data_IF_374813632443
#
_entry.id   IF_374813632443
#
_cell.length_a   1.000
_cell.length_b   1.000
_cell.length_c   1.000
_cell.angle_alpha   90.00
_cell.angle_beta   90.00
_cell.angle_gamma   90.00
#
_symmetry.space_group_name_H-M   'P 1'
#
loop_
_entity.id
_entity.type
_entity.pdbx_description
1 polymer ?
#
# COMPACT_ATOMS: atom_id res chain seq x y z
N UNK A 1 -13.30 -20.67 13.56
CA UNK A 1 -12.19 -19.76 13.81
C UNK A 1 -11.86 -19.15 12.22
N UNK A 2 -12.20 -18.18 12.08
CA UNK A 2 -11.50 -17.57 10.65
C UNK A 2 -10.13 -17.17 11.26
N UNK A 3 -9.70 -17.43 10.28
CA UNK A 3 -8.09 -17.23 10.78
C UNK A 3 -7.60 -15.59 9.94
N UNK A 4 -7.72 -14.93 10.79
CA UNK A 4 -7.36 -13.23 10.85
C UNK A 4 -6.74 -12.69 9.02
N UNK A 5 -5.81 -13.64 9.00
CA UNK A 5 -4.78 -13.66 7.60
C UNK A 5 -5.76 -14.12 6.35
N UNK A 6 -6.74 -14.91 6.38
CA UNK A 6 -7.64 -15.45 5.34
C UNK A 6 -8.51 -14.44 5.03
N UNK A 7 -9.20 -13.54 5.98
CA UNK A 7 -9.79 -12.30 6.08
C UNK A 7 -9.48 -11.38 5.02
N UNK A 8 -8.16 -10.93 5.69
CA UNK A 8 -6.98 -9.91 4.81
C UNK A 8 -6.96 -9.94 3.86
N UNK A 9 -6.13 -11.42 3.22
CA UNK A 9 -6.47 -12.17 2.16
C UNK A 9 -7.61 -12.07 0.97
N UNK A 10 -8.63 -12.03 1.57
CA UNK A 10 -9.99 -11.71 1.05
C UNK A 10 -10.35 -10.39 0.63
N UNK A 11 -9.70 -9.55 1.80
CA UNK A 11 -9.86 -8.31 1.66
C UNK A 11 -9.05 -7.19 0.34
N UNK A 12 -7.53 -7.57 0.59
CA UNK A 12 -6.79 -7.75 -0.93
C UNK A 12 -7.00 -8.05 -1.96
N UNK A 13 -7.70 -9.00 -2.21
CA UNK A 13 -8.45 -9.57 -3.42
C UNK A 13 -9.64 -8.49 -3.69
N UNK A 14 -10.30 -8.26 -2.92
CA UNK A 14 -11.39 -7.21 -3.14
C UNK A 14 -10.83 -5.69 -3.43
N UNK A 15 -9.93 -5.37 -2.58
CA UNK A 15 -9.49 -4.00 -3.62
C UNK A 15 -8.84 -4.37 -4.80
N UNK A 16 -7.94 -5.45 -5.34
CA UNK A 16 -7.84 -5.56 -6.82
C UNK A 16 -8.63 -5.51 -7.50
N UNK A 17 -9.74 -6.54 -7.37
CA UNK A 17 -11.17 -6.38 -8.18
C UNK A 17 -11.71 -4.81 -8.46
N UNK A 18 -12.03 -4.51 -6.58
CA UNK A 18 -12.56 -3.01 -6.82
C UNK A 18 -11.61 -2.00 -8.01
N UNK A 19 -10.27 -1.55 -7.92
CA UNK A 19 -9.67 -1.43 -8.74
C UNK A 19 -9.71 -1.77 -10.19
N UNK A 20 -10.02 -2.90 -10.28
CA UNK A 20 -10.89 -3.14 -11.79
C UNK A 20 -11.65 -2.80 -11.93
N UNK A 21 -12.77 -2.02 -11.47
CA UNK A 21 -14.21 -2.01 -11.34
C UNK A 21 -14.62 0.03 -11.17
N UNK A 22 -13.28 0.86 -11.00
CA UNK A 22 -12.76 2.28 -10.72
C UNK A 22 -13.20 2.47 -9.27
N UNK A 23 -13.99 1.45 -8.57
CA UNK A 23 -14.66 1.64 -7.16
C UNK A 23 -13.39 2.01 -6.40
N UNK A 24 -12.40 3.41 -6.37
CA UNK A 24 -11.45 3.49 -6.01
C UNK A 24 -11.59 3.81 -4.15
N UNK A 25 -12.61 4.55 -3.53
CA UNK A 25 -12.73 4.76 -2.73
C UNK A 25 -13.06 3.87 -1.77
N UNK A 26 -14.26 2.05 -2.05
CA UNK A 26 -14.19 1.04 -1.77
C UNK A 26 -12.77 0.39 -1.73
N UNK A 27 -11.95 0.45 -2.56
CA UNK A 27 -10.60 -0.06 -3.09
C UNK A 27 -9.80 -0.14 -1.71
N UNK A 28 -9.96 1.50 -1.31
CA UNK A 28 -8.92 1.98 -0.34
C UNK A 28 -9.39 1.67 1.18
N UNK A 29 -10.88 2.06 1.52
CA UNK A 29 -11.74 0.81 2.93
C UNK A 29 -10.82 -0.35 2.30
N UNK A 30 -11.01 -0.93 1.51
CA UNK A 30 -10.27 -2.55 1.77
C UNK A 30 -9.14 -2.92 2.05
N UNK A 31 -7.95 -2.49 1.29
CA UNK A 31 -6.80 -2.39 1.18
C UNK A 31 -6.56 -1.64 3.03
N UNK A 32 -6.72 -0.59 3.54
CA UNK A 32 -6.55 -0.12 5.05
C UNK A 32 -6.94 -1.34 5.94
N UNK A 33 -8.10 -1.73 5.41
CA UNK A 33 -8.48 -2.50 6.65
C UNK A 33 -7.93 -3.97 6.52
N UNK A 34 -7.44 -4.35 5.68
CA UNK A 34 -6.28 -5.68 5.21
C UNK A 34 -5.44 -5.35 6.12
N UNK A 35 -4.39 -4.14 5.73
CA UNK A 35 -3.25 -3.72 6.57
C UNK A 35 -3.37 -3.79 8.18
N UNK A 36 -4.44 -3.12 8.94
CA UNK A 36 -4.79 -3.36 10.48
C UNK A 36 -4.93 -4.74 10.42
N UNK A 37 -5.65 -5.58 9.88
CA UNK A 37 -5.77 -7.01 10.17
C UNK A 37 -3.85 -7.96 10.32
N UNK A 38 -3.38 -7.47 9.04
CA UNK A 38 -2.54 -7.62 9.06
C UNK A 38 -1.62 -7.67 10.12
N UNK A 39 -1.07 -6.26 10.08
CA UNK A 39 -0.97 -5.79 11.61
C UNK A 39 -0.83 -6.20 12.78
N UNK A 40 -2.08 -6.16 12.99
CA UNK A 40 -2.74 -7.06 14.63
C UNK A 40 -2.33 -8.58 14.20
N UNK A 41 -2.20 -9.52 13.23
CA UNK A 41 -1.55 -11.15 13.15
C UNK A 41 0.16 -10.48 13.28
N UNK A 42 1.00 -9.43 13.03
CA UNK A 42 2.27 -9.40 13.19
C UNK A 42 3.06 -9.98 11.26
N UNK A 43 1.87 -9.65 10.71
CA UNK A 43 2.83 -10.12 9.39
C UNK A 43 3.26 -9.30 8.73
N UNK A 44 3.80 -8.73 8.84
CA UNK A 44 4.95 -8.01 8.15
C UNK A 44 4.59 -7.34 6.63
N UNK A 45 5.42 -9.01 6.13
CA UNK A 45 5.10 -9.20 4.53
C UNK A 45 3.95 -8.74 4.08
N UNK A 46 2.78 -9.01 4.13
CA UNK A 46 1.45 -8.50 4.03
C UNK A 46 1.33 -7.11 3.99
N UNK A 47 1.32 -6.55 5.13
CA UNK A 47 1.37 -5.11 5.06
C UNK A 47 1.77 -4.66 4.31
N UNK A 48 3.55 -4.60 3.77
CA UNK A 48 4.29 -4.12 2.90
C UNK A 48 3.85 -4.26 1.45
N UNK A 49 3.47 -5.57 0.83
CA UNK A 49 2.70 -6.29 -0.21
C UNK A 49 1.08 -4.98 -0.48
N UNK A 50 0.50 -4.97 0.52
CA UNK A 50 -0.91 -4.42 0.39
C UNK A 50 -0.41 -3.14 0.35
N UNK A 51 0.85 -2.28 0.99
CA UNK A 51 1.22 -0.66 0.89
C UNK A 51 1.59 -0.43 0.07
N UNK A 52 2.22 -1.56 -0.92
CA UNK A 52 2.64 -1.00 -2.30
C UNK A 52 1.27 -1.19 -3.16
N UNK A 53 0.36 -1.81 -3.09
CA UNK A 53 -0.86 -1.31 -4.24
C UNK A 53 -1.73 -0.52 -3.93
N UNK A 54 -1.77 0.19 -2.19
CA UNK A 54 -2.01 1.41 -2.15
C UNK A 54 -1.41 2.71 -2.80
N UNK A 55 -0.06 2.64 -2.69
CA UNK A 55 0.54 3.57 -2.98
C UNK A 55 0.88 3.68 -5.02
N UNK A 56 0.36 2.58 -5.59
CA UNK A 56 0.03 2.77 -6.91
C UNK A 56 -1.22 3.06 -7.01
N UNK A 57 -2.49 2.63 -6.12
CA UNK A 57 -3.41 3.45 -6.51
C UNK A 57 -3.62 4.28 -6.24
N UNK A 58 -3.13 5.52 -4.91
CA UNK A 58 -2.25 6.92 -5.50
C UNK A 58 -2.69 7.26 -5.77
N UNK A 59 -1.07 6.94 -6.92
CA UNK A 59 -0.27 7.96 -7.93
C UNK A 59 -1.62 7.59 -8.99
N UNK A 60 -2.27 6.65 -9.64
CA UNK A 60 -3.21 6.39 -10.44
C UNK A 60 -4.21 7.46 -10.07
N UNK A 61 -4.72 7.37 -8.83
CA UNK A 61 -5.78 8.98 -8.72
C UNK A 61 -4.89 10.30 -8.42
N UNK A 62 -3.74 10.67 -9.09
CA UNK A 62 -3.06 11.98 -9.05
C UNK A 62 -2.94 12.22 -7.40
N UNK A 63 -3.03 10.99 -6.39
CA UNK A 63 -2.51 11.44 -5.49
C UNK A 63 -1.54 11.20 -4.60
N UNK A 64 -0.58 12.23 -5.42
CA UNK A 64 1.03 11.98 -5.40
C UNK A 64 1.30 12.09 -3.48
N UNK A 65 1.01 13.12 -3.27
CA UNK A 65 1.43 13.24 -1.55
C UNK A 65 0.89 12.03 -0.86
N UNK A 66 -0.48 11.79 -1.13
CA UNK A 66 -0.73 10.77 -0.13
C UNK A 66 0.34 8.87 -0.66
N UNK A 67 0.44 8.89 -2.02
CA UNK A 67 1.25 7.72 -2.30
C UNK A 67 3.00 7.50 -1.51
N UNK A 68 3.41 8.87 -1.19
CA UNK A 68 4.71 9.47 -0.62
C UNK A 68 4.23 9.22 0.83
N UNK A 69 3.16 9.54 1.74
CA UNK A 69 2.84 9.18 3.12
C UNK A 69 2.71 7.66 3.39
N UNK A 70 2.60 7.02 2.27
CA UNK A 70 2.27 5.40 2.35
C UNK A 70 3.93 4.78 2.29
N UNK A 71 4.49 5.77 0.79
CA UNK A 71 5.95 5.00 0.76
C UNK A 71 6.25 5.12 2.67
N UNK A 72 6.47 6.47 3.31
CA UNK A 72 7.37 6.23 4.83
C UNK A 72 6.94 5.32 5.65
N UNK A 73 5.01 5.74 5.50
CA UNK A 73 4.90 4.38 6.38
C UNK A 73 5.36 3.03 5.87
N UNK A 74 5.31 3.02 4.89
CA UNK A 74 6.17 1.29 4.72
C UNK A 74 7.43 1.01 4.94
N UNK A 75 8.16 2.21 5.16
CA UNK A 75 9.70 2.15 5.23
C UNK A 75 9.84 1.94 7.32
N UNK A 76 8.76 2.57 7.89
CA UNK A 76 8.58 2.32 9.53
C UNK A 76 8.38 0.91 9.68
N UNK A 77 7.53 0.59 8.78
CA UNK A 77 7.12 -0.65 9.02
C UNK A 77 8.47 -2.00 8.94
N UNK A 78 8.88 -1.70 7.90
CA UNK A 78 10.37 -2.29 7.59
C UNK A 78 11.35 -2.28 8.56
N UNK A 79 11.50 -0.94 8.99
CA UNK A 79 12.61 -0.67 10.23
C UNK A 79 12.18 -1.14 11.27
N UNK A 80 11.02 -1.39 11.75
CA UNK A 80 10.69 -2.05 13.13
C UNK A 80 10.56 -3.36 12.94
N UNK A 81 10.51 -4.07 11.63
CA UNK A 81 11.06 -5.69 10.99
C UNK A 81 11.78 -6.36 11.45
N UNK A 82 12.20 -7.82 11.91
CA UNK A 82 13.46 -8.20 11.98
C UNK A 82 13.96 -8.66 10.87
N UNK A 83 12.87 -8.87 9.93
CA UNK A 83 13.41 -9.19 8.38
C UNK A 83 13.75 -8.78 7.27
N UNK A 84 14.65 -9.22 6.32
CA UNK A 84 14.78 -8.87 5.04
C UNK A 84 13.79 -8.43 4.46
N UNK A 85 13.52 -6.87 3.49
CA UNK A 85 12.88 -6.40 3.18
C UNK A 85 13.72 -5.26 2.00
N UNK A 86 14.86 -5.32 1.27
CA UNK A 86 15.79 -5.03 0.72
C UNK A 86 14.95 -4.52 -0.88
N UNK A 87 14.82 -5.36 -1.23
CA UNK A 87 13.87 -5.08 -2.28
C UNK A 87 12.53 -4.38 -2.32
N UNK A 88 11.98 -4.49 -1.12
CA UNK A 88 10.51 -3.40 -1.30
C UNK A 88 10.81 -2.14 -0.69
N UNK A 89 12.10 -2.19 0.11
CA UNK A 89 12.46 -0.86 0.40
C UNK A 89 13.06 0.08 -0.51
N UNK A 90 13.97 -0.11 -1.42
CA UNK A 90 14.17 -0.24 -2.65
C UNK A 90 12.68 0.53 -3.72
N UNK A 91 12.19 -0.26 -3.40
CA UNK A 91 11.05 0.07 -4.54
C UNK A 91 10.40 1.17 -3.83
N UNK A 92 10.36 1.21 -2.79
CA UNK A 92 9.53 2.24 -2.17
C UNK A 92 10.10 3.83 -2.33
N UNK A 93 11.63 3.51 -2.17
CA UNK A 93 12.77 4.24 -2.08
C UNK A 93 12.96 5.37 -3.92
N UNK A 94 12.81 4.46 -4.89
CA UNK A 94 12.75 4.71 -5.69
C UNK A 94 11.58 5.29 -5.95
N UNK A 95 10.36 4.93 -6.27
CA UNK A 95 8.87 5.02 -6.39
C UNK A 95 8.38 6.79 -5.48
N UNK A 96 9.05 6.98 -4.14
CA UNK A 96 8.59 8.04 -3.69
C UNK A 96 9.77 9.08 -4.21
N UNK A 97 10.76 8.61 -4.57
CA UNK A 97 11.72 9.74 -5.41
C UNK A 97 11.42 10.03 -6.96
N UNK A 98 10.92 9.63 -7.43
CA UNK A 98 9.70 9.18 -8.41
C UNK A 98 8.70 10.56 -8.39
N UNK A 99 7.94 9.93 -7.81
CA UNK A 99 6.87 10.87 -6.91
C UNK A 99 7.25 12.13 -6.76
N UNK A 100 8.25 12.57 -5.70
CA UNK A 100 8.96 13.65 -5.42
C UNK A 100 9.66 14.39 -6.93
N UNK A 101 9.66 14.19 -7.75
CA UNK A 101 10.78 14.38 -9.16
C UNK A 101 9.71 14.76 -10.69
N UNK A 102 8.49 14.07 -10.29
CA UNK A 102 7.72 14.42 -11.41
C UNK A 102 7.03 15.75 -11.07
N UNK A 103 7.68 16.58 -12.17
CA UNK A 103 7.31 18.38 -12.24
C UNK A 103 5.48 17.88 -11.93
N UNK A 104 5.10 19.01 -10.83
CA UNK A 104 3.60 18.95 -10.94
C UNK A 104 2.98 19.40 -12.09
N UNK A 105 2.64 18.02 -13.40
CA UNK A 105 1.80 18.99 -14.38
C UNK A 105 0.44 19.16 -13.95
N UNK A 106 0.29 20.34 -13.40
CA UNK A 106 -0.62 21.23 -13.22
C UNK A 106 -2.16 20.88 -14.88
N UNK A 107 -2.87 19.74 -14.68
CA UNK A 107 -3.58 19.58 -15.56
C UNK A 107 -4.18 20.68 -15.51
N UNK A 108 -4.06 21.65 -16.87
CA UNK A 108 -4.73 22.92 -16.81
C UNK A 108 -6.49 22.88 -17.37
#
# INVERSE_FOLDING_TARGET
MQRPGGEATSLRNLGIVSERTGDIEVTRTHYTAAIETYQACNSVDSVVSTVMQIVVLCHQCGETAKAVQWCDYAFTVIEEADGSFDAEHQWFDTYAFRLNSEPMTSSS
#
